data_IF_955450283337
#
_entry.id   IF_955450283337
#
_cell.length_a   1.000
_cell.length_b   1.000
_cell.length_c   1.000
_cell.angle_alpha   90.00
_cell.angle_beta   90.00
_cell.angle_gamma   90.00
#
_symmetry.space_group_name_H-M   'P 1'
#
loop_
_entity.id
_entity.type
_entity.pdbx_description
1 polymer ?
#
# COMPACT_ATOMS: atom_id res chain seq x y z
N UNK A 1 -30.80 -5.30 1.82
CA UNK A 1 -29.97 -3.99 0.96
C UNK A 1 -28.67 -4.19 1.43
N UNK A 2 -27.57 -4.59 0.99
CA UNK A 2 -26.29 -4.39 0.76
C UNK A 2 -25.68 -2.92 1.23
N UNK A 3 -24.80 -2.71 2.39
CA UNK A 3 -23.96 -1.18 2.38
C UNK A 3 -23.67 -1.36 1.60
N UNK A 4 -23.37 -0.78 0.66
CA UNK A 4 -22.63 0.23 -0.23
C UNK A 4 -21.55 0.72 0.34
N UNK A 5 -20.86 0.25 1.10
CA UNK A 5 -19.01 0.91 1.66
C UNK A 5 -18.18 1.35 0.18
N UNK A 6 -17.79 2.76 0.20
CA UNK A 6 -16.83 3.46 -0.47
C UNK A 6 -15.63 2.74 0.36
N UNK A 7 -15.06 1.86 -0.44
CA UNK A 7 -13.75 1.52 0.24
C UNK A 7 -12.60 2.15 -0.25
N UNK A 8 -11.59 3.39 0.25
CA UNK A 8 -10.54 4.05 -0.28
C UNK A 8 -9.09 3.09 -0.12
N UNK A 9 -8.33 2.10 -0.99
CA UNK A 9 -7.17 2.32 -0.50
C UNK A 9 -6.38 2.94 -0.91
N UNK A 10 -4.79 2.25 -0.39
CA UNK A 10 -3.67 3.37 -0.89
C UNK A 10 -2.76 2.02 -1.98
N UNK A 11 -2.13 2.57 -2.87
CA UNK A 11 -1.33 1.37 -3.47
C UNK A 11 0.29 2.33 -3.42
N UNK A 12 0.74 1.32 -2.74
CA UNK A 12 2.59 1.86 -2.28
C UNK A 12 3.62 1.32 -3.43
N UNK A 13 4.41 1.81 -3.60
CA UNK A 13 5.80 1.39 -4.04
C UNK A 13 7.30 2.07 -3.82
N UNK A 14 8.14 1.33 -3.93
CA UNK A 14 9.51 2.27 -3.30
C UNK A 14 10.08 2.26 -4.57
N UNK A 15 10.66 3.34 -5.27
CA UNK A 15 11.84 3.80 -6.38
C UNK A 15 10.93 3.54 -7.35
N UNK A 16 9.86 3.61 -7.41
CA UNK A 16 9.41 2.87 -9.10
C UNK A 16 9.29 1.78 -9.51
N UNK A 17 10.06 0.91 -9.07
CA UNK A 17 10.22 0.00 -9.38
C UNK A 17 8.92 -1.12 -9.77
N UNK A 18 8.14 -0.75 -9.73
CA UNK A 18 7.08 -1.76 -10.39
C UNK A 18 5.75 -0.39 -10.80
N UNK A 19 4.83 -0.90 -11.65
CA UNK A 19 3.58 -0.08 -12.32
C UNK A 19 2.55 -0.04 -11.42
N UNK A 20 2.26 0.43 -10.13
CA UNK A 20 0.79 0.40 -9.23
C UNK A 20 -0.44 0.96 -10.67
N UNK A 21 -0.24 0.99 -11.52
CA UNK A 21 -1.49 1.19 -12.82
C UNK A 21 -2.12 0.13 -12.65
N UNK A 22 -1.05 -1.32 -12.70
CA UNK A 22 -1.20 -3.08 -13.02
C UNK A 22 -2.33 -3.31 -11.80
N UNK A 23 -2.29 -2.83 -10.69
CA UNK A 23 -3.01 -3.34 -9.57
C UNK A 23 -4.06 -2.48 -9.40
N UNK A 24 -4.26 -1.23 -9.30
CA UNK A 24 -5.44 -0.27 -9.87
C UNK A 24 -6.14 -1.01 -10.94
N UNK A 25 -5.48 -1.41 -12.17
CA UNK A 25 -6.08 -2.01 -12.95
C UNK A 25 -6.76 -3.35 -12.46
N UNK A 26 -6.37 -4.35 -11.80
CA UNK A 26 -6.85 -5.59 -10.88
C UNK A 26 -8.46 -5.39 -10.46
N UNK A 27 -7.70 -4.61 -9.47
CA UNK A 27 -9.10 -3.71 -8.27
C UNK A 27 -9.94 -3.42 -9.23
N UNK A 28 -9.97 -2.50 -10.49
CA UNK A 28 -11.20 -2.29 -11.64
C UNK A 28 -12.27 -3.45 -11.88
N UNK A 29 -10.97 -4.20 -12.38
CA UNK A 29 -11.42 -5.83 -12.86
C UNK A 29 -12.31 -6.74 -11.89
N UNK A 30 -11.46 -6.88 -10.80
CA UNK A 30 -12.06 -7.26 -9.77
C UNK A 30 -13.71 -6.83 -9.14
N UNK A 31 -13.79 -5.19 -9.38
CA UNK A 31 -15.19 -4.80 -9.18
C UNK A 31 -16.19 -5.36 -10.42
N UNK A 32 -15.65 -5.44 -11.35
CA UNK A 32 -16.37 -5.41 -12.79
C UNK A 32 -17.00 -7.04 -12.69
N UNK A 33 -16.23 -8.17 -11.97
CA UNK A 33 -16.49 -9.22 -12.39
C UNK A 33 -17.05 -9.81 -11.27
N UNK A 34 -16.78 -9.29 -9.68
CA UNK A 34 -17.16 -10.00 -8.68
C UNK A 34 -18.58 -9.18 -7.79
N UNK A 35 -18.79 -7.88 -8.27
CA UNK A 35 -19.62 -6.94 -7.74
C UNK A 35 -19.03 -6.34 -6.29
N UNK A 36 -17.57 -6.49 -5.99
CA UNK A 36 -16.63 -5.65 -5.23
C UNK A 36 -17.26 -3.79 -5.96
N UNK A 37 -17.56 -3.27 -4.99
CA UNK A 37 -18.22 -1.83 -5.32
C UNK A 37 -17.50 -1.06 -4.70
N UNK A 38 -17.16 0.34 -5.37
CA UNK A 38 -16.48 1.92 -5.22
C UNK A 38 -15.66 1.18 -4.42
N UNK A 39 -14.78 0.50 -4.64
CA UNK A 39 -13.21 0.66 -4.74
C UNK A 39 -12.43 2.32 -5.09
N UNK A 40 -11.50 3.34 -4.53
CA UNK A 40 -11.24 4.24 -5.11
C UNK A 40 -9.51 3.59 -4.80
N UNK A 41 -8.93 4.13 -5.64
CA UNK A 41 -7.60 3.48 -4.84
C UNK A 41 -6.43 5.17 -5.39
N UNK A 42 -5.46 5.09 -4.49
CA UNK A 42 -4.37 6.33 -4.62
C UNK A 42 -3.32 5.37 -4.54
N UNK A 43 -2.43 6.09 -5.62
CA UNK A 43 -1.36 5.61 -5.88
C UNK A 43 -0.06 6.62 -5.26
N UNK A 44 0.98 5.89 -3.84
CA UNK A 44 2.04 6.08 -3.52
C UNK A 44 3.37 5.80 -4.03
N UNK A 45 4.04 6.74 -4.24
CA UNK A 45 5.37 5.92 -4.85
C UNK A 45 6.58 7.26 -4.09
N UNK A 46 7.55 6.58 -3.21
CA UNK A 46 8.28 7.15 -2.49
C UNK A 46 9.73 6.08 -2.45
N UNK A 47 10.99 7.36 -2.34
CA UNK A 47 12.13 6.78 -2.53
C UNK A 47 12.65 6.05 -0.65
N UNK A 48 13.31 4.65 -1.55
CA UNK A 48 13.97 4.40 -0.01
C UNK A 48 14.32 5.45 0.96
N UNK A 49 14.62 6.40 0.41
CA UNK A 49 15.95 7.54 1.88
C UNK A 49 14.18 8.54 2.00
N UNK A 50 13.22 8.02 1.67
CA UNK A 50 12.32 8.62 2.22
C UNK A 50 11.32 7.78 2.99
N UNK A 51 11.34 6.54 2.89
CA UNK A 51 10.91 5.77 3.95
C UNK A 51 10.44 6.22 5.39
N UNK A 52 11.59 6.55 6.29
CA UNK A 52 10.88 6.91 7.08
C UNK A 52 10.24 8.12 7.74
N UNK A 53 10.40 8.93 6.43
CA UNK A 53 9.75 10.08 6.64
C UNK A 53 7.71 9.57 6.50
N UNK A 54 7.81 8.96 5.24
CA UNK A 54 6.57 7.98 4.57
C UNK A 54 5.48 7.50 5.73
N UNK A 55 6.67 6.71 6.53
CA UNK A 55 6.26 5.68 7.87
C UNK A 55 5.56 6.87 8.68
N UNK A 56 6.42 7.74 9.12
CA UNK A 56 5.88 8.32 10.36
C UNK A 56 5.67 9.82 10.50
N UNK A 57 5.54 10.13 9.06
CA UNK A 57 4.76 11.78 9.00
C UNK A 57 3.38 11.32 7.99
N UNK A 58 3.77 10.71 6.88
CA UNK A 58 2.49 10.47 5.77
C UNK A 58 1.52 9.49 5.91
N UNK A 59 1.77 7.86 6.32
CA UNK A 59 0.83 6.87 6.50
C UNK A 59 0.12 7.13 7.49
N UNK A 60 0.21 7.94 8.48
CA UNK A 60 -0.39 8.03 9.78
C UNK A 60 -1.76 9.06 9.98
N UNK A 61 -1.56 9.81 8.66
CA UNK A 61 -2.24 11.12 8.09
C UNK A 61 -3.33 10.48 7.26
N UNK A 62 -3.09 9.09 6.09
CA UNK A 62 -4.12 8.85 5.29
C UNK A 62 -5.04 8.66 6.29
N UNK A 63 -6.36 8.86 5.52
CA UNK A 63 -7.91 7.89 5.44
C UNK A 63 -7.58 7.14 4.61
N UNK A 64 -7.66 5.68 5.05
CA UNK A 64 -7.58 4.57 4.22
C UNK A 64 -8.56 3.37 5.20
N UNK A 65 -8.74 2.69 4.28
CA UNK A 65 -9.75 1.24 4.58
C UNK A 65 -8.84 -0.14 4.47
N UNK A 66 -7.80 0.51 3.18
CA UNK A 66 -6.58 -0.95 3.32
C UNK A 66 -5.56 -0.24 2.77
N UNK A 67 -4.78 -1.33 2.47
CA UNK A 67 -3.36 -0.55 2.15
C UNK A 67 -2.89 -2.12 1.16
N UNK A 68 -1.87 -1.48 -0.05
CA UNK A 68 -1.39 -2.24 -0.60
C UNK A 68 -0.26 -2.41 -0.70
N UNK A 69 0.91 -2.51 -0.19
CA UNK A 69 2.18 -2.35 -0.53
C UNK A 69 2.66 -3.46 -1.74
N UNK A 70 3.42 -2.80 -2.60
CA UNK A 70 3.69 -4.12 -3.53
C UNK A 70 5.54 -3.79 -4.26
N UNK A 71 5.74 -4.72 -4.06
CA UNK A 71 6.98 -5.08 -4.32
C UNK A 71 7.48 -5.66 -5.28
N UNK A 72 9.06 -5.38 -5.98
CA UNK A 72 9.61 -5.51 -7.51
C UNK A 72 10.90 -6.84 -6.60
N UNK A 73 10.66 -7.93 -7.25
CA UNK A 73 11.71 -8.99 -7.11
C UNK A 73 13.18 -8.25 -7.02
N UNK A 74 13.03 -7.31 -7.71
CA UNK A 74 14.57 -6.29 -8.03
C UNK A 74 14.88 -5.76 -6.75
N UNK A 75 13.90 -5.86 -5.60
CA UNK A 75 13.83 -5.36 -4.58
C UNK A 75 15.18 -5.88 -3.63
N UNK A 76 16.43 -5.82 -3.09
CA UNK A 76 17.36 -7.00 -2.77
C UNK A 76 17.07 -7.69 -1.46
N UNK A 77 16.05 -7.12 -0.61
CA UNK A 77 15.52 -8.00 0.43
C UNK A 77 14.27 -7.48 0.71
N UNK A 78 13.61 -8.46 0.89
CA UNK A 78 11.89 -8.29 2.05
C UNK A 78 12.34 -8.72 3.18
N UNK A 79 12.59 -8.17 4.12
CA UNK A 79 12.57 -8.41 5.62
C UNK A 79 11.55 -7.71 6.64
N UNK A 80 10.84 -8.44 6.62
CA UNK A 80 9.47 -8.05 6.98
C UNK A 80 8.81 -9.22 7.99
N UNK A 81 8.82 -8.12 9.66
CA UNK A 81 8.42 -9.10 10.79
C UNK A 81 9.49 -9.41 11.62
N UNK A 82 11.02 -8.81 11.13
CA UNK A 82 12.07 -9.22 12.17
C UNK A 82 11.72 -7.85 13.25
N UNK A 83 11.74 -8.16 14.44
CA UNK A 83 11.96 -7.63 15.47
C UNK A 83 12.92 -6.24 15.64
N UNK A 84 14.13 -6.94 15.33
CA UNK A 84 15.24 -5.99 15.65
C UNK A 84 15.28 -5.46 13.97
N UNK A 85 14.69 -5.86 12.85
CA UNK A 85 15.02 -4.84 11.47
C UNK A 85 14.30 -3.81 11.80
N UNK A 86 14.77 -2.77 12.91
CA UNK A 86 14.67 -1.14 12.27
C UNK A 86 14.60 -0.67 11.35
N UNK A 87 15.05 -0.94 10.19
CA UNK A 87 15.18 -0.58 8.94
C UNK A 87 14.45 -1.11 7.83
N UNK A 88 14.41 -0.33 6.51
CA UNK A 88 13.80 -1.00 4.97
C UNK A 88 12.15 -1.53 5.49
N UNK A 89 11.57 -2.24 4.77
CA UNK A 89 10.17 -2.50 4.78
C UNK A 89 9.51 -3.16 5.88
N UNK A 90 9.51 -3.54 7.19
CA UNK A 90 9.22 -4.02 8.27
C UNK A 90 9.26 -2.83 8.97
N UNK A 91 9.17 -1.18 8.45
CA UNK A 91 8.56 -0.02 9.12
C UNK A 91 7.34 0.51 8.54
N UNK A 92 7.64 -0.10 6.80
CA UNK A 92 6.47 0.60 6.34
C UNK A 92 5.15 -0.75 6.79
N UNK A 93 5.33 -2.17 6.83
CA UNK A 93 4.91 -3.15 7.46
C UNK A 93 3.80 -2.47 8.72
N UNK A 94 4.78 -2.08 9.63
CA UNK A 94 4.69 -1.51 11.19
C UNK A 94 3.74 -0.69 10.95
N UNK A 95 4.29 0.66 9.64
CA UNK A 95 2.99 1.91 9.47
C UNK A 95 1.53 1.80 9.01
N UNK A 96 1.48 0.65 8.15
CA UNK A 96 0.32 0.07 7.25
C UNK A 96 -0.21 -0.45 8.64
N UNK A 97 -0.15 -1.44 8.99
CA UNK A 97 -0.66 -2.46 10.03
C UNK A 97 -1.35 -1.19 11.36
N UNK A 98 -0.92 -0.13 11.56
CA UNK A 98 -1.08 0.80 12.77
C UNK A 98 -1.99 1.72 11.87
N UNK A 99 -2.42 2.18 10.37
CA UNK A 99 -3.04 3.00 10.12
C UNK A 99 -4.19 2.43 9.61
N UNK A 100 -4.40 0.84 9.19
CA UNK A 100 -5.30 0.90 8.52
C UNK A 100 -6.04 -0.97 9.52
#
# INVERSE_FOLDING_TARGET
>A
MADQSNQRGYLFNCDHVYNLDVVEKFFLEMEEKHGLNNISTEKLYFGVNRMAEICEATIPQLQMDFAVFVVHANESRLSINEDDAGIGYAKVYRALLQAT
#
